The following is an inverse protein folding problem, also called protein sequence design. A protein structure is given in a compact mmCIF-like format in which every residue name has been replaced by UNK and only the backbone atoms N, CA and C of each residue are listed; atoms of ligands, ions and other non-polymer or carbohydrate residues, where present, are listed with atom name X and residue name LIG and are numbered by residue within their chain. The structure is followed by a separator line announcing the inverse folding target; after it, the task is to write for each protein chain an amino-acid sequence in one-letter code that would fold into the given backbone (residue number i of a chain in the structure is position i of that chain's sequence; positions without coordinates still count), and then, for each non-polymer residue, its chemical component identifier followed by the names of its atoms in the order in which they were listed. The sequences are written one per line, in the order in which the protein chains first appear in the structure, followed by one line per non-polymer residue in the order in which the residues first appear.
data_IF_049887473045
#
_entry.id   IF_049887473045
#
_cell.length_a   1.000
_cell.length_b   1.000
_cell.length_c   1.000
_cell.angle_alpha   90.00
_cell.angle_beta   90.00
_cell.angle_gamma   90.00
#
_symmetry.space_group_name_H-M   'P 1'
#
loop_
_entity.id
_entity.type
_entity.pdbx_description
1 polymer ?
#
# COMPACT_ATOMS: atom_id res chain seq x y z
N UNK A 1 1.89 20.67 12.80
CA UNK A 1 0.99 20.91 12.17
C UNK A 1 1.28 22.21 11.72
N UNK A 2 1.87 22.70 10.03
CA UNK A 2 1.52 23.62 9.78
C UNK A 2 0.63 24.33 9.50
N UNK A 3 -0.48 25.38 9.65
CA UNK A 3 -1.65 26.00 8.79
C UNK A 3 -1.12 27.26 8.13
N UNK A 4 -1.39 27.31 7.05
CA UNK A 4 -1.07 28.24 5.85
C UNK A 4 -2.45 29.25 6.26
N UNK A 5 -2.52 30.21 6.01
CA UNK A 5 -3.35 31.37 6.35
C UNK A 5 -3.23 32.29 4.98
N UNK A 6 -4.16 32.19 4.28
CA UNK A 6 -4.27 33.63 3.75
C UNK A 6 -4.17 34.59 4.25
N UNK A 7 -4.41 36.17 3.68
CA UNK A 7 -4.19 37.32 4.01
C UNK A 7 -5.95 37.55 3.38
N UNK A 8 -6.78 38.05 4.30
CA UNK A 8 -8.13 38.49 3.53
C UNK A 8 -7.89 39.60 2.83
N UNK A 9 -7.17 40.44 2.53
CA UNK A 9 -7.19 41.67 1.81
C UNK A 9 -6.53 41.15 0.35
N UNK A 10 -6.27 39.85 0.32
CA UNK A 10 -5.59 39.23 -0.79
C UNK A 10 -6.61 38.20 -1.61
N UNK A 11 -6.95 37.99 -0.31
CA UNK A 11 -8.52 36.45 -0.54
C UNK A 11 -9.66 37.41 -1.44
N UNK A 12 -9.90 38.45 -0.94
CA UNK A 12 -11.10 38.94 -1.18
C UNK A 12 -11.16 39.68 -2.35
N UNK A 13 -10.05 40.26 -3.49
CA UNK A 13 -10.00 40.15 -4.56
C UNK A 13 -10.38 39.56 -5.79
N UNK A 14 -10.02 38.09 -5.06
CA UNK A 14 -9.19 36.67 -5.77
C UNK A 14 -10.55 36.09 -6.55
N UNK A 15 -10.65 36.39 -7.66
CA UNK A 15 -11.78 35.37 -8.52
C UNK A 15 -11.86 34.20 -8.07
N UNK A 16 -10.71 33.35 -7.83
CA UNK A 16 -11.13 31.76 -7.21
C UNK A 16 -11.35 31.29 -5.59
N UNK A 17 -11.65 32.96 -5.12
CA UNK A 17 -12.15 32.72 -3.91
C UNK A 17 -13.60 32.03 -3.70
N UNK A 18 -14.80 32.01 -4.48
CA UNK A 18 -15.56 31.61 -4.32
C UNK A 18 -15.55 30.08 -4.80
N UNK A 19 -14.62 29.15 -5.52
CA UNK A 19 -14.07 28.38 -5.65
C UNK A 19 -13.21 27.48 -4.21
N UNK A 20 -12.50 27.94 -3.58
CA UNK A 20 -11.38 28.20 -3.38
C UNK A 20 -11.26 27.87 -1.28
N UNK A 21 -12.63 28.96 -1.26
CA UNK A 21 -13.10 28.85 0.03
C UNK A 21 -14.18 29.70 -0.12
N UNK A 22 -14.90 29.18 -0.01
CA UNK A 22 -16.10 29.32 -0.34
C UNK A 22 -16.78 30.29 1.25
N UNK A 23 -16.85 29.62 2.08
CA UNK A 23 -17.58 29.20 3.39
C UNK A 23 -16.62 30.44 4.55
N UNK A 24 -15.61 30.70 3.78
CA UNK A 24 -14.54 31.36 4.92
C UNK A 24 -13.97 32.85 4.42
N UNK A 25 -13.48 33.77 5.26
CA UNK A 25 -13.14 35.19 4.72
C UNK A 25 -11.89 34.88 4.09
N UNK A 26 -11.23 33.71 4.09
CA UNK A 26 -9.72 33.41 4.09
C UNK A 26 -9.20 32.20 3.81
N UNK A 27 -8.75 31.55 2.70
CA UNK A 27 -8.37 30.38 2.69
C UNK A 27 -7.24 30.05 3.84
N UNK A 28 -7.80 28.94 4.27
CA UNK A 28 -6.69 28.14 5.27
C UNK A 28 -6.08 26.93 5.04
N UNK A 29 -4.95 26.49 4.82
CA UNK A 29 -4.70 25.18 4.50
C UNK A 29 -3.88 24.13 5.49
N UNK A 30 -4.02 23.22 6.48
CA UNK A 30 -3.50 22.52 7.18
C UNK A 30 -2.12 21.60 6.37
N UNK A 31 -1.16 21.98 6.91
CA UNK A 31 -0.38 20.98 6.27
C UNK A 31 0.33 20.48 7.59
N UNK A 32 0.85 19.10 6.97
CA UNK A 32 1.68 18.21 7.77
C UNK A 32 3.04 18.87 7.85
N UNK A 33 3.76 18.85 9.42
CA UNK A 33 5.30 19.39 9.38
C UNK A 33 6.23 18.24 8.84
N UNK A 34 5.30 17.18 7.98
CA UNK A 34 6.05 15.94 6.96
C UNK A 34 5.32 16.34 5.91
N UNK A 35 5.19 17.42 5.60
CA UNK A 35 4.57 17.75 3.72
C UNK A 35 5.40 17.24 3.16
N UNK A 36 6.90 17.89 3.34
CA UNK A 36 8.09 17.29 2.04
C UNK A 36 8.27 16.12 2.43
N UNK A 37 8.25 15.29 3.19
CA UNK A 37 8.10 13.66 2.99
C UNK A 37 7.50 13.16 2.35
N UNK A 38 5.99 13.65 2.11
CA UNK A 38 4.50 13.29 2.05
C UNK A 38 4.90 13.98 0.42
N UNK A 39 5.05 14.98 0.08
CA UNK A 39 5.50 15.46 -1.85
C UNK A 39 6.55 14.31 -2.28
N UNK A 40 7.47 14.21 -1.50
CA UNK A 40 8.03 13.02 -2.31
C UNK A 40 7.94 11.93 -2.10
N UNK A 41 7.03 11.18 -1.43
CA UNK A 41 6.59 10.03 -1.70
C UNK A 41 5.20 9.85 -2.91
N UNK A 42 4.64 10.95 -3.20
CA UNK A 42 3.74 11.41 -4.25
C UNK A 42 4.55 11.51 -5.46
N UNK A 43 5.90 12.08 -5.22
CA UNK A 43 6.62 11.99 -6.52
C UNK A 43 7.34 10.77 -7.06
N UNK A 44 7.78 10.10 -6.32
CA UNK A 44 8.53 8.88 -6.04
C UNK A 44 7.24 7.79 -6.85
N UNK A 45 5.95 7.87 -6.28
CA UNK A 45 4.88 7.02 -6.76
C UNK A 45 4.41 7.72 -8.35
N UNK A 46 4.47 9.01 -8.69
CA UNK A 46 3.99 9.02 -10.14
C UNK A 46 5.26 7.72 -11.10
N UNK A 47 6.60 7.55 -10.77
CA UNK A 47 7.11 6.88 -11.56
C UNK A 47 7.26 5.51 -11.84
N UNK A 48 7.61 5.57 -13.01
CA UNK A 48 7.75 3.98 -13.38
C UNK A 48 8.10 2.99 -12.57
N UNK A 49 9.64 3.50 -11.91
CA UNK A 49 10.26 2.08 -11.11
C UNK A 49 9.00 1.95 -9.91
N UNK A 50 8.70 3.17 -9.67
CA UNK A 50 7.51 2.56 -8.23
C UNK A 50 6.55 1.88 -8.76
N UNK A 51 6.03 1.82 -10.12
CA UNK A 51 5.04 0.97 -10.83
C UNK A 51 5.35 0.01 -10.70
N UNK A 52 6.85 -0.73 -11.41
CA UNK A 52 7.11 -2.28 -11.05
C UNK A 52 7.34 -2.54 -10.00
N UNK A 53 8.52 -1.55 -8.73
CA UNK A 53 8.68 -2.38 -7.42
C UNK A 53 7.12 -2.02 -6.56
N UNK A 54 6.26 -1.19 -7.19
CA UNK A 54 4.96 -1.79 -6.62
C UNK A 54 4.33 -3.23 -7.39
N UNK A 55 4.29 -3.60 -8.50
CA UNK A 55 3.97 -5.02 -8.67
C UNK A 55 4.68 -5.68 -8.16
N UNK A 56 5.99 -5.62 -8.39
CA UNK A 56 7.03 -7.14 -7.59
C UNK A 56 6.79 -7.02 -5.99
N UNK A 57 6.47 -5.93 -5.46
CA UNK A 57 6.25 -6.19 -4.15
C UNK A 57 4.56 -6.74 -3.59
N UNK A 58 3.46 -6.79 -4.53
CA UNK A 58 2.33 -7.32 -4.40
C UNK A 58 2.65 -9.12 -4.70
N UNK A 59 3.53 -8.88 -5.27
CA UNK A 59 3.42 -10.49 -5.77
C UNK A 59 3.74 -11.32 -4.31
N UNK A 60 4.87 -10.79 -3.29
CA UNK A 60 5.26 -11.24 -2.62
C UNK A 60 4.32 -10.89 -1.04
N UNK A 61 3.97 -9.76 -0.78
CA UNK A 61 3.02 -9.35 -0.23
C UNK A 61 1.61 -10.24 0.14
N UNK A 62 1.46 -11.15 -1.20
CA UNK A 62 0.25 -11.52 -1.70
C UNK A 62 0.34 -12.99 -1.41
N UNK A 63 1.39 -13.25 -1.35
CA UNK A 63 1.89 -14.76 -1.11
C UNK A 63 1.53 -14.94 0.57
N UNK A 64 2.46 -13.72 1.46
CA UNK A 64 2.23 -13.77 2.90
C UNK A 64 0.61 -13.61 2.95
N UNK A 65 0.00 -13.13 2.56
CA UNK A 65 -1.27 -12.74 2.94
C UNK A 65 -1.83 -14.29 2.49
N UNK A 66 -1.96 -15.01 1.66
CA UNK A 66 -2.19 -16.27 1.25
C UNK A 66 -1.63 -17.12 2.60
N UNK A 67 -0.59 -17.33 2.87
CA UNK A 67 -0.07 -18.30 3.92
C UNK A 67 -0.78 -17.95 4.84
N UNK A 68 -0.82 -16.31 5.73
CA UNK A 68 -1.73 -16.40 6.98
C UNK A 68 -3.11 -17.02 6.49
N UNK A 69 -4.24 -16.55 5.72
CA UNK A 69 -5.32 -16.45 5.50
C UNK A 69 -6.01 -18.05 5.09
N UNK A 70 -5.34 -18.20 4.22
CA UNK A 70 -5.63 -20.19 3.97
C UNK A 70 -4.52 -20.74 4.38
N UNK A 71 -3.58 -21.17 4.73
CA UNK A 71 -2.72 -21.99 5.44
C UNK A 71 -3.13 -21.98 6.49
N UNK A 72 -3.29 -20.81 7.43
CA UNK A 72 -3.49 -20.28 8.63
C UNK A 72 -2.08 -20.81 9.54
N UNK A 73 -1.28 -19.76 8.69
CA UNK A 73 0.35 -19.81 9.59
C UNK A 73 0.61 -18.08 10.43
N UNK A 74 -0.20 -18.71 11.74
CA UNK A 74 -0.68 -17.63 12.09
C UNK A 74 0.23 -17.34 12.98
N UNK A 75 0.92 -18.24 13.57
CA UNK A 75 1.97 -18.52 14.36
C UNK A 75 3.29 -19.89 13.92
N UNK A 76 4.14 -19.52 14.68
CA UNK A 76 5.13 -20.40 14.62
C UNK A 76 4.92 -21.54 15.68
N UNK A 77 4.92 -22.54 15.45
CA UNK A 77 4.74 -24.11 16.41
C UNK A 77 6.24 -24.61 16.71
N UNK A 78 7.44 -24.51 15.73
CA UNK A 78 9.01 -24.65 16.29
C UNK A 78 9.45 -23.83 16.74
N UNK A 79 10.54 -23.63 17.78
CA UNK A 79 11.08 -22.87 18.43
C UNK A 79 12.50 -22.76 17.96
N UNK A 80 13.00 -21.56 17.63
CA UNK A 80 14.56 -20.99 17.16
C UNK A 80 14.32 -20.55 15.75
N UNK A 81 15.04 -20.31 15.43
CA UNK A 81 14.97 -19.98 13.88
C UNK A 81 14.85 -20.93 12.56
N UNK A 82 16.18 -21.99 13.34
CA UNK A 82 15.49 -23.29 12.17
C UNK A 82 14.63 -23.76 12.27
N UNK A 83 13.69 -23.88 13.17
CA UNK A 83 12.24 -23.98 13.45
C UNK A 83 11.33 -23.00 12.75
N UNK A 84 11.63 -22.25 12.41
CA UNK A 84 10.94 -21.01 12.06
C UNK A 84 11.09 -21.13 10.24
N UNK A 85 12.55 -21.20 9.64
CA UNK A 85 12.81 -21.60 8.73
C UNK A 85 11.85 -22.82 8.02
N UNK A 86 12.02 -23.81 9.37
CA UNK A 86 11.14 -25.48 8.33
C UNK A 86 9.96 -25.11 8.24
N UNK A 87 8.91 -24.58 9.24
CA UNK A 87 7.43 -24.21 8.81
C UNK A 87 7.46 -23.41 7.55
N UNK A 88 8.46 -22.35 7.34
CA UNK A 88 8.14 -21.08 5.91
C UNK A 88 8.27 -22.11 4.86
N UNK A 89 9.81 -22.98 4.90
CA UNK A 89 9.98 -23.89 3.76
C UNK A 89 8.64 -24.73 3.72
N UNK A 90 8.03 -25.38 4.74
CA UNK A 90 6.74 -26.21 3.90
C UNK A 90 5.67 -25.59 3.68
N UNK A 91 5.39 -24.09 4.15
CA UNK A 91 4.34 -23.58 4.01
C UNK A 91 4.07 -22.95 2.47
N UNK A 92 5.78 -22.51 2.18
CA UNK A 92 5.81 -22.14 0.68
C UNK A 92 6.05 -22.96 -0.39
N UNK A 93 6.52 -24.35 0.05
CA UNK A 93 6.15 -25.69 -0.81
C UNK A 93 4.64 -26.02 -0.84
N UNK A 94 3.60 -25.97 0.05
CA UNK A 94 2.53 -26.45 -0.03
C UNK A 94 2.01 -25.12 -0.85
N UNK A 95 2.18 -23.74 -0.53
CA UNK A 95 1.49 -23.20 -1.33
C UNK A 95 2.07 -22.81 -2.81
N UNK A 96 3.02 -23.49 -3.30
CA UNK A 96 3.41 -23.88 -4.57
C UNK A 96 2.99 -24.72 -5.58
N UNK A 97 2.62 -25.79 -4.50
CA UNK A 97 1.66 -27.01 -5.30
C UNK A 97 0.33 -26.65 -5.72
N UNK A 98 -0.11 -25.65 -4.44
CA UNK A 98 -1.28 -25.21 -5.00
C UNK A 98 -1.37 -24.33 -6.41
N UNK A 99 -0.55 -23.69 -6.24
CA UNK A 99 -0.68 -22.57 -7.80
C UNK A 99 -0.19 -23.73 -9.00
N UNK A 100 0.35 -24.58 -8.80
CA UNK A 100 1.13 -25.63 -10.02
C UNK A 100 -0.38 -26.95 -10.03
N UNK A 101 -0.88 -26.83 -9.48
CA UNK A 101 -2.82 -27.81 -9.45
C UNK A 101 -3.62 -26.85 -10.32
N UNK A 102 -3.40 -25.33 -10.05
CA UNK A 102 -4.41 -24.48 -10.99
C UNK A 102 -3.68 -24.52 -12.04
N UNK A 103 -2.78 -24.92 -12.59
CA UNK A 103 -2.50 -24.61 -13.97
C UNK A 103 -2.65 -25.52 -15.01
N UNK A 104 -2.64 -26.84 -14.11
CA UNK A 104 -3.29 -27.95 -14.69
C UNK A 104 -4.49 -28.26 -15.04
N UNK A 105 -5.25 -28.32 -16.44
CA UNK A 105 -6.39 -28.34 -17.20
C UNK A 105 -7.13 -29.59 -16.18
N UNK A 106 -8.41 -29.19 -15.90
CA UNK A 106 -9.13 -30.41 -15.19
C UNK A 106 -9.80 -31.16 -16.67
N UNK A 107 -9.62 -32.48 -16.15
CA UNK A 107 -9.67 -33.31 -17.23
C UNK A 107 -11.37 -33.65 -16.96
N UNK A 108 -11.73 -33.18 -18.61
CA UNK A 108 -13.41 -33.44 -19.14
C UNK A 108 -13.80 -34.30 -18.44
N UNK A 109 -15.04 -34.65 -17.71
CA UNK A 109 -15.42 -36.21 -17.79
C UNK A 109 -15.82 -36.53 -19.15
N UNK A 110 -16.16 -38.00 -18.96
CA UNK A 110 -16.04 -38.51 -20.22
C UNK A 110 -17.65 -38.41 -21.04
#
# INVERSE_FOLDING_TARGET
MVRYRASKHDCDPCALKPKCCPNTPARKIPRSIHEGARDMARDIAKTEAYVTSRRERKKVEMLFAHLKRILRLDRLRLRGPNGARDEFHLAAAAQNLRKLAKLIPTPKPA
#
